data_IF_186912828198
#
_entry.id   IF_186912828198
#
_cell.length_a   1.000
_cell.length_b   1.000
_cell.length_c   1.000
_cell.angle_alpha   90.00
_cell.angle_beta   90.00
_cell.angle_gamma   90.00
#
_symmetry.space_group_name_H-M   'P 1'
#
loop_
_entity.id
_entity.type
_entity.pdbx_description
1 polymer ?
#
# COMPACT_ATOMS: atom_id res chain seq x y z
N UNK A 1 13.99 1.71 -31.07
CA UNK A 1 14.83 2.31 -30.52
C UNK A 1 14.54 2.48 -29.04
N UNK A 2 15.51 1.60 -28.13
CA UNK A 2 15.09 1.73 -26.72
C UNK A 2 16.74 2.76 -26.46
N UNK A 3 16.22 4.03 -25.95
CA UNK A 3 17.74 4.89 -25.55
C UNK A 3 17.19 4.85 -24.68
N UNK A 4 18.66 4.40 -23.71
CA UNK A 4 19.04 4.34 -22.75
C UNK A 4 20.12 5.51 -22.19
N UNK A 5 19.38 6.61 -21.74
CA UNK A 5 20.62 7.80 -21.84
C UNK A 5 21.66 7.25 -20.23
N UNK A 6 22.87 7.89 -20.75
CA UNK A 6 23.82 7.41 -19.35
C UNK A 6 24.55 8.66 -18.42
N UNK A 7 24.15 9.14 -17.51
CA UNK A 7 25.04 9.91 -16.85
C UNK A 7 26.25 9.75 -15.74
N UNK A 8 27.04 10.35 -15.61
CA UNK A 8 28.10 10.15 -14.95
C UNK A 8 27.57 10.61 -13.09
N UNK A 9 27.48 9.74 -12.18
CA UNK A 9 27.43 9.77 -10.98
C UNK A 9 28.34 9.47 -9.87
N UNK A 10 28.56 10.32 -8.68
CA UNK A 10 29.33 9.46 -7.76
C UNK A 10 28.67 8.87 -6.83
N UNK A 11 28.81 7.96 -6.12
CA UNK A 11 28.10 6.98 -5.31
C UNK A 11 28.78 7.20 -4.00
N UNK A 12 27.50 7.78 -3.47
CA UNK A 12 27.79 7.68 -1.64
C UNK A 12 27.42 7.28 -0.72
N UNK A 13 27.92 6.15 -0.02
CA UNK A 13 27.12 5.34 1.07
C UNK A 13 26.50 4.24 0.75
N UNK A 14 26.30 3.53 -0.56
CA UNK A 14 25.54 2.85 -1.89
C UNK A 14 24.68 3.63 -2.33
N UNK A 15 24.54 4.60 -2.36
CA UNK A 15 23.44 5.53 -2.30
C UNK A 15 23.78 6.39 -3.69
N UNK A 16 22.71 6.92 -4.67
CA UNK A 16 23.11 7.36 -5.86
C UNK A 16 22.35 8.56 -6.21
N UNK A 17 22.49 9.81 -6.15
CA UNK A 17 21.76 11.11 -6.17
C UNK A 17 21.50 11.30 -7.71
N UNK A 18 20.22 10.85 -8.71
CA UNK A 18 19.95 11.56 -9.74
C UNK A 18 18.51 12.35 -10.14
N UNK A 19 18.35 12.81 -10.55
CA UNK A 19 17.09 13.51 -11.12
C UNK A 19 16.21 13.46 -10.04
N UNK A 20 16.90 14.55 -8.64
CA UNK A 20 16.08 14.11 -7.40
C UNK A 20 15.28 12.73 -6.48
N UNK A 21 15.86 11.63 -6.88
CA UNK A 21 15.72 10.88 -6.72
C UNK A 21 16.63 10.12 -6.67
N UNK A 22 16.83 9.39 -5.17
CA UNK A 22 17.75 8.31 -4.43
C UNK A 22 17.41 7.21 -4.76
N UNK A 23 18.72 6.85 -5.40
CA UNK A 23 19.13 4.84 -6.12
C UNK A 23 19.80 4.12 -5.13
N UNK A 24 19.52 3.14 -4.70
CA UNK A 24 19.88 2.39 -3.38
C UNK A 24 20.63 0.64 -4.14
N UNK A 25 21.47 0.61 -3.68
CA UNK A 25 22.05 -1.55 -4.09
C UNK A 25 23.18 -1.50 -2.86
N UNK A 26 22.86 -2.80 -2.30
CA UNK A 26 24.17 -3.04 -1.52
C UNK A 26 25.52 -3.14 -1.85
N UNK A 27 25.49 -3.43 -3.22
CA UNK A 27 26.62 -3.84 -3.81
C UNK A 27 27.48 -2.34 -4.18
N UNK A 28 26.88 -1.01 -3.96
CA UNK A 28 27.09 -0.01 -4.32
C UNK A 28 27.81 0.80 -2.78
N UNK A 29 27.88 0.11 -1.73
CA UNK A 29 28.65 0.36 -0.63
C UNK A 29 30.13 0.38 -0.50
N UNK A 30 30.17 -0.81 -1.55
CA UNK A 30 32.02 -0.91 -1.80
C UNK A 30 32.51 -0.15 -2.60
N UNK A 31 31.81 1.11 -3.19
CA UNK A 31 31.57 1.78 -4.48
C UNK A 31 32.12 3.10 -3.83
N UNK A 32 31.59 3.29 -2.95
CA UNK A 32 31.21 4.90 -2.05
C UNK A 32 32.53 5.73 -2.42
N UNK A 33 32.23 6.51 -3.21
CA UNK A 33 33.52 7.49 -3.18
C UNK A 33 33.86 7.62 -4.63
N UNK A 34 33.24 6.49 -5.66
CA UNK A 34 33.58 6.23 -6.69
C UNK A 34 32.68 6.91 -8.07
N UNK A 35 33.24 7.30 -9.20
CA UNK A 35 32.41 7.54 -10.14
C UNK A 35 31.65 6.43 -10.55
N UNK A 36 30.78 6.58 -11.36
CA UNK A 36 29.86 5.18 -12.17
C UNK A 36 29.40 5.79 -12.63
N UNK A 37 28.94 5.19 -14.06
CA UNK A 37 27.93 5.55 -15.24
C UNK A 37 26.49 5.24 -14.95
N UNK A 38 25.29 5.92 -14.66
CA UNK A 38 23.71 5.47 -14.48
C UNK A 38 23.05 5.29 -15.84
N UNK A 39 22.70 4.61 -16.14
CA UNK A 39 21.58 3.96 -17.54
C UNK A 39 20.58 4.01 -17.35
N UNK A 40 19.58 5.18 -17.42
CA UNK A 40 17.90 5.04 -17.13
C UNK A 40 17.38 4.45 -18.11
N UNK A 41 16.20 4.38 -17.54
CA UNK A 41 15.18 4.23 -19.24
C UNK A 41 14.31 5.14 -18.76
N UNK A 42 13.75 6.02 -19.58
CA UNK A 42 12.48 7.30 -19.58
C UNK A 42 11.08 6.73 -19.27
N UNK A 43 10.79 5.58 -19.53
CA UNK A 43 9.83 4.97 -19.47
C UNK A 43 9.36 4.57 -18.29
N UNK A 44 10.72 3.89 -17.40
CA UNK A 44 10.39 2.96 -16.03
C UNK A 44 11.67 3.64 -15.07
N UNK A 45 11.00 4.62 -14.29
CA UNK A 45 12.20 5.19 -13.23
C UNK A 45 12.17 4.40 -12.05
N UNK A 46 11.66 2.95 -12.08
CA UNK A 46 11.76 2.58 -10.73
C UNK A 46 13.33 1.78 -10.54
N UNK A 47 14.32 1.66 -11.38
CA UNK A 47 15.22 1.46 -11.61
C UNK A 47 16.30 1.61 -12.55
N UNK A 48 17.64 2.04 -12.09
CA UNK A 48 18.83 2.13 -13.22
C UNK A 48 19.88 0.84 -13.21
N UNK A 49 20.53 0.96 -14.09
CA UNK A 49 21.62 -0.10 -14.11
C UNK A 49 22.86 1.07 -13.87
N UNK A 50 23.32 0.24 -12.68
CA UNK A 50 24.91 1.29 -12.71
C UNK A 50 25.77 0.58 -13.32
N UNK A 51 27.02 0.75 -13.93
CA UNK A 51 28.15 0.57 -14.32
C UNK A 51 29.30 1.53 -14.53
N UNK A 52 30.91 0.71 -14.34
CA UNK A 52 31.82 1.41 -13.82
C UNK A 52 31.74 2.19 -15.23
N UNK A 53 32.77 3.12 -15.19
CA UNK A 53 33.33 4.01 -16.16
C UNK A 53 34.01 2.92 -17.46
N UNK A 54 34.13 2.03 -17.25
CA UNK A 54 35.18 0.76 -18.39
C UNK A 54 34.01 -0.02 -18.67
N UNK A 55 32.58 0.62 -18.63
CA UNK A 55 31.30 -0.37 -18.99
C UNK A 55 30.94 -0.92 -18.39
N UNK A 56 31.67 -1.81 -17.53
CA UNK A 56 31.25 -3.32 -16.68
C UNK A 56 30.28 -2.92 -16.13
N UNK A 57 29.20 -3.83 -15.88
CA UNK A 57 28.04 -3.47 -15.16
C UNK A 57 28.41 -4.17 -13.55
N UNK A 58 28.23 -3.11 -12.78
CA UNK A 58 27.99 -3.69 -11.31
C UNK A 58 26.72 -4.16 -10.49
N UNK A 59 25.39 -3.28 -11.03
CA UNK A 59 24.79 -3.91 -10.18
C UNK A 59 22.96 -3.03 -10.48
N UNK A 60 22.30 -3.19 -10.31
CA UNK A 60 20.88 -2.69 -10.63
C UNK A 60 20.60 -2.06 -9.45
N UNK A 61 20.12 -0.69 -9.33
CA UNK A 61 19.96 -0.14 -7.96
C UNK A 61 18.50 0.79 -8.64
N UNK A 62 17.77 0.39 -6.94
CA UNK A 62 16.34 0.42 -7.27
C UNK A 62 15.99 1.76 -6.09
N UNK A 63 14.86 2.39 -6.88
CA UNK A 63 14.18 3.89 -6.52
C UNK A 63 14.29 3.55 -5.16
N UNK A 64 14.81 4.43 -4.16
CA UNK A 64 14.31 4.34 -2.60
C UNK A 64 14.66 2.84 -2.06
N UNK A 65 15.23 2.28 -2.19
CA UNK A 65 15.72 1.04 -2.21
C UNK A 65 16.75 1.09 -0.45
N UNK A 66 16.45 2.31 0.03
CA UNK A 66 17.58 2.59 1.33
C UNK A 66 16.34 2.30 2.35
N UNK A 67 14.56 2.91 1.99
CA UNK A 67 13.92 3.45 2.19
C UNK A 67 13.24 2.15 3.35
N UNK A 68 13.73 1.56 4.07
CA UNK A 68 13.16 0.30 4.51
C UNK A 68 11.87 0.79 4.80
N UNK A 69 10.53 -0.08 4.44
CA UNK A 69 9.23 0.68 5.20
C UNK A 69 8.78 0.81 6.13
N UNK A 70 9.44 1.43 6.72
CA UNK A 70 9.82 2.22 8.35
C UNK A 70 8.87 3.17 8.45
N UNK A 71 7.62 3.11 8.40
CA UNK A 71 6.20 3.30 8.75
C UNK A 71 5.07 2.49 8.62
N UNK A 72 4.77 1.38 9.22
CA UNK A 72 3.44 1.24 9.59
C UNK A 72 2.24 2.71 9.54
N UNK A 73 1.77 2.66 8.86
CA UNK A 73 0.68 3.90 8.82
C UNK A 73 0.96 4.60 10.09
N UNK A 74 1.44 6.07 9.78
CA UNK A 74 1.38 7.24 10.93
C UNK A 74 0.25 6.77 12.17
N UNK A 75 0.56 6.85 13.32
CA UNK A 75 -0.09 7.10 14.50
C UNK A 75 -1.69 7.10 14.39
N UNK A 76 -1.47 8.75 13.31
CA UNK A 76 -2.51 9.55 13.06
C UNK A 76 -3.59 8.91 11.88
N UNK A 77 -3.08 8.53 11.30
CA UNK A 77 -3.71 7.83 10.50
C UNK A 77 -4.41 6.63 10.98
N UNK A 78 -3.46 5.99 11.65
CA UNK A 78 -4.41 4.54 12.24
C UNK A 78 -5.41 4.99 13.36
N UNK A 79 -5.03 5.68 14.08
CA UNK A 79 -6.03 6.34 14.87
C UNK A 79 -7.47 7.10 14.28
N UNK A 80 -7.33 7.66 13.36
CA UNK A 80 -8.61 8.30 12.40
C UNK A 80 -9.46 7.33 11.80
N UNK A 81 -8.49 6.20 11.19
CA UNK A 81 -8.46 4.73 10.59
C UNK A 81 -9.52 4.10 11.98
N UNK A 82 -9.02 3.90 12.86
CA UNK A 82 -10.09 2.98 14.24
C UNK A 82 -10.88 3.58 14.30
N UNK A 83 -10.56 4.98 15.08
CA UNK A 83 -12.17 5.90 15.36
C UNK A 83 -13.02 5.69 14.12
N UNK A 84 -12.78 5.80 12.40
CA UNK A 84 -13.89 5.34 11.72
C UNK A 84 -14.36 4.03 11.65
N UNK A 85 -13.65 3.29 11.96
CA UNK A 85 -13.92 1.71 12.10
C UNK A 85 -14.70 1.72 13.33
N UNK A 86 -14.44 1.82 14.47
CA UNK A 86 -14.97 1.91 15.48
C UNK A 86 -16.73 2.61 14.97
N UNK A 87 -16.82 3.81 14.54
CA UNK A 87 -18.11 4.55 14.17
C UNK A 87 -18.87 3.67 12.85
N UNK A 88 -18.33 2.94 12.42
CA UNK A 88 -19.01 2.00 11.10
C UNK A 88 -19.87 0.40 12.44
N UNK A 89 -18.95 0.31 13.07
CA UNK A 89 -19.26 -0.90 13.83
C UNK A 89 -20.30 -0.96 14.65
N UNK A 90 -20.35 0.37 15.65
CA UNK A 90 -20.87 0.37 16.15
C UNK A 90 -22.74 1.23 15.36
N UNK A 91 -22.74 1.88 13.97
CA UNK A 91 -23.67 1.40 13.66
C UNK A 91 -24.46 0.35 12.91
N UNK A 92 -23.54 -0.25 12.57
CA UNK A 92 -23.63 -1.94 12.14
C UNK A 92 -24.46 -2.81 12.98
N UNK A 93 -24.31 -2.72 14.49
CA UNK A 93 -24.60 -2.78 15.69
C UNK A 93 -26.08 -2.56 15.43
N UNK A 94 -26.31 -1.14 15.80
CA UNK A 94 -27.53 -0.83 16.19
C UNK A 94 -28.47 -0.66 14.50
N UNK A 95 -27.93 -1.09 13.28
CA UNK A 95 -29.08 -1.48 12.34
C UNK A 95 -29.40 -3.03 12.47
N UNK A 96 -28.52 -4.05 13.36
CA UNK A 96 -28.68 -5.49 13.40
C UNK A 96 -29.84 -5.47 14.71
N UNK A 97 -29.50 -4.53 15.81
CA UNK A 97 -30.24 -4.85 16.39
C UNK A 97 -32.18 -4.10 16.15
N UNK A 98 -31.88 -3.15 14.82
CA UNK A 98 -33.05 -2.99 14.65
C UNK A 98 -34.06 -3.74 13.62
N UNK A 99 -33.02 -4.39 12.99
CA UNK A 99 -33.38 -5.52 12.10
C UNK A 99 -34.15 -6.73 12.74
N UNK A 100 -33.69 -7.34 14.01
CA UNK A 100 -33.90 -8.33 15.18
C UNK A 100 -34.97 -7.92 15.57
N UNK A 101 -35.18 -6.76 16.12
CA UNK A 101 -36.75 -6.09 16.61
C UNK A 101 -37.56 -5.89 15.48
N UNK A 102 -37.60 -6.15 14.22
CA UNK A 102 -38.54 -6.40 12.80
C UNK A 102 -38.67 -7.68 12.53
N UNK A 103 -37.47 -8.21 13.01
CA UNK A 103 -37.89 -9.94 12.50
C UNK A 103 -38.99 -10.47 13.67
N UNK A 104 -38.62 -9.84 14.70
CA UNK A 104 -39.17 -10.00 15.81
C UNK A 104 -40.98 -9.49 16.19
N UNK A 105 -41.02 -8.84 15.65
CA UNK A 105 -42.40 -7.89 15.50
C UNK A 105 -42.96 -9.03 14.22
N UNK A 106 -42.43 -8.82 12.70
CA UNK A 106 -42.72 -9.87 11.84
C UNK A 106 -43.23 -11.03 12.40
N UNK A 107 -42.25 -11.53 13.55
CA UNK A 107 -42.69 -13.59 13.78
C UNK A 107 -43.83 -13.22 14.56
N UNK A 108 -44.69 -12.67 15.52
CA UNK A 108 -45.72 -12.19 16.33
C UNK A 108 -46.73 -12.07 15.46
N UNK A 109 -46.88 -11.30 14.57
CA UNK A 109 -47.95 -10.94 13.80
C UNK A 109 -48.15 -12.39 12.69
N UNK A 110 -47.63 -12.99 12.09
CA UNK A 110 -47.46 -14.15 11.70
C UNK A 110 -48.06 -15.10 12.21
N UNK A 111 -47.54 -14.86 14.04
CA UNK A 111 -48.17 -16.19 14.57
C UNK A 111 -49.60 -15.79 15.05
N UNK A 112 -49.84 -14.26 15.44
CA UNK A 112 -51.63 -13.85 15.29
C UNK A 112 -52.42 -14.59 13.96
N UNK A 113 -51.45 -14.07 12.87
CA UNK A 113 -52.50 -14.31 12.02
C UNK A 113 -52.94 -15.92 11.67
N UNK A 114 -51.71 -16.68 12.03
CA UNK A 114 -52.39 -17.98 11.79
C UNK A 114 -52.73 -18.55 12.89
N UNK A 115 -53.43 -18.40 13.82
CA UNK A 115 -53.90 -18.78 15.11
C UNK A 115 -55.34 -18.13 14.76
N UNK A 116 -55.69 -16.74 14.29
CA UNK A 116 -57.13 -16.25 13.87
C UNK A 116 -57.79 -16.94 12.75
N UNK A 117 -56.96 -17.46 11.86
CA UNK A 117 -57.46 -18.08 10.53
C UNK A 117 -57.80 -19.27 11.00
N UNK A 118 -57.41 -20.06 11.88
CA UNK A 118 -58.22 -21.48 12.58
C UNK A 118 -59.41 -21.29 13.09
N UNK A 119 -59.21 -19.71 14.05
CA UNK A 119 -60.42 -19.78 14.77
C UNK A 119 -61.56 -19.92 13.98
N UNK A 120 -61.65 -19.00 12.81
CA UNK A 120 -62.85 -18.41 12.42
C UNK A 120 -62.87 -19.81 10.62
N UNK A 121 -62.37 -20.82 10.88
CA UNK A 121 -62.92 -21.53 10.23
C UNK A 121 -63.79 -23.03 10.46
N UNK A 122 -64.06 -23.13 11.66
CA UNK A 122 -65.63 -23.89 12.10
C UNK A 122 -66.89 -23.08 12.17
#
# INVERSE_FOLDING_TARGET
MLFRPEVERVVQRGEIHFDQKIYFHLDLADFSGKKVRVSYDIHNPESVIVKMPNGTIICEALLDGNKVAYFPESVRESGQRKSLEAKIRRKQDSIEILKAQDRKVYTIEHALNLVLCRQLGQ
#
